data_IF_435816374080
#
_entry.id   IF_435816374080
#
_cell.length_a   1.000
_cell.length_b   1.000
_cell.length_c   1.000
_cell.angle_alpha   90.00
_cell.angle_beta   90.00
_cell.angle_gamma   90.00
#
_symmetry.space_group_name_H-M   'P 1'
#
loop_
_entity.id
_entity.type
_entity.pdbx_description
1 polymer ?
#
# COMPACT_ATOMS: atom_id res chain seq x y z
N UNK A 1 14.60 16.64 -6.89
CA UNK A 1 14.58 14.88 -6.57
C UNK A 1 13.87 14.08 -7.09
N UNK A 2 13.91 13.17 -7.98
CA UNK A 2 13.42 12.20 -9.21
C UNK A 2 12.09 11.59 -8.34
N UNK A 3 10.70 11.88 -8.30
CA UNK A 3 9.67 12.01 -8.11
C UNK A 3 9.11 10.58 -8.22
N UNK A 4 9.57 10.02 -9.51
CA UNK A 4 9.30 8.73 -10.01
C UNK A 4 10.20 7.68 -9.11
N UNK A 5 11.72 8.08 -8.57
CA UNK A 5 12.18 6.88 -7.64
C UNK A 5 11.90 7.17 -5.85
N UNK A 6 11.28 8.39 -5.68
CA UNK A 6 10.79 8.42 -4.31
C UNK A 6 9.33 7.74 -4.18
N UNK A 7 8.05 7.64 -4.98
CA UNK A 7 7.16 6.53 -5.24
C UNK A 7 7.39 5.04 -5.64
N UNK A 8 8.27 4.83 -6.47
CA UNK A 8 8.62 4.00 -6.73
C UNK A 8 9.50 2.76 -5.57
N UNK A 9 10.02 4.10 -4.78
CA UNK A 9 10.47 3.06 -3.64
C UNK A 9 9.71 2.94 -2.25
N UNK A 10 9.16 3.88 -2.08
CA UNK A 10 7.90 3.46 -1.17
C UNK A 10 6.68 2.64 -1.36
N UNK A 11 6.67 2.28 -2.65
CA UNK A 11 5.60 1.10 -2.99
C UNK A 11 6.66 -0.13 -2.85
N UNK A 12 8.00 -0.26 -3.40
CA UNK A 12 8.76 -1.35 -3.30
C UNK A 12 9.33 -1.84 -1.89
N UNK A 13 9.16 -0.62 -0.83
CA UNK A 13 9.29 -0.82 0.53
C UNK A 13 8.18 -1.67 0.98
N UNK A 14 6.81 -1.12 0.80
CA UNK A 14 5.35 -1.24 1.47
C UNK A 14 5.40 -2.90 0.86
N UNK A 15 5.28 -3.22 -0.66
CA UNK A 15 5.68 -4.75 -0.96
C UNK A 15 6.74 -5.49 -0.36
N UNK A 16 8.06 -5.16 -0.69
CA UNK A 16 8.98 -6.34 0.83
C UNK A 16 8.17 -6.30 1.36
N UNK A 17 8.06 -5.56 2.40
CA UNK A 17 7.75 -5.65 3.98
C UNK A 17 6.49 -6.61 4.03
N UNK A 18 4.86 -6.30 3.16
CA UNK A 18 3.84 -6.99 2.83
C UNK A 18 4.49 -8.55 2.71
N UNK A 19 5.40 -9.04 1.92
CA UNK A 19 5.69 -10.18 1.10
C UNK A 19 6.13 -10.83 2.78
N UNK A 20 7.06 -10.08 3.02
CA UNK A 20 8.06 -10.39 4.63
C UNK A 20 7.45 -10.83 5.46
N UNK A 21 6.30 -10.01 6.06
CA UNK A 21 5.47 -10.35 7.20
C UNK A 21 4.53 -11.58 6.54
N UNK A 22 3.89 -11.72 5.33
CA UNK A 22 3.25 -13.00 5.09
C UNK A 22 3.73 -14.11 5.18
N UNK A 23 5.50 -14.16 4.39
CA UNK A 23 6.31 -15.56 4.78
C UNK A 23 6.78 -15.52 6.20
N UNK A 24 6.79 -14.73 6.51
CA UNK A 24 6.75 -15.10 8.22
C UNK A 24 5.60 -16.14 8.75
N UNK A 25 4.75 -14.89 8.68
CA UNK A 25 3.18 -15.45 9.58
C UNK A 25 3.28 -16.83 8.75
N UNK A 26 3.04 -16.96 7.55
CA UNK A 26 2.80 -18.42 7.17
C UNK A 26 3.80 -19.29 7.86
N UNK A 27 4.87 -19.18 8.00
CA UNK A 27 5.82 -20.10 8.70
C UNK A 27 5.89 -20.17 10.30
N UNK A 28 5.05 -19.59 10.98
CA UNK A 28 4.41 -19.45 12.22
C UNK A 28 3.19 -20.00 12.13
N UNK A 29 2.37 -20.39 11.19
CA UNK A 29 1.26 -20.92 11.00
C UNK A 29 1.05 -22.23 11.16
N UNK A 30 2.28 -22.33 10.15
CA UNK A 30 3.06 -23.96 9.87
C UNK A 30 3.32 -24.66 11.34
N UNK A 31 3.60 -23.84 12.10
CA UNK A 31 4.31 -24.37 13.23
C UNK A 31 3.49 -24.10 14.84
N UNK A 32 2.45 -24.11 14.45
CA UNK A 32 1.15 -24.23 15.14
C UNK A 32 0.80 -22.96 16.26
N UNK A 33 1.61 -21.85 15.90
CA UNK A 33 1.50 -20.58 16.71
C UNK A 33 0.66 -19.56 16.13
N UNK A 34 -0.96 -19.81 15.77
CA UNK A 34 -2.00 -19.14 15.20
C UNK A 34 -1.62 -17.95 14.30
N UNK A 35 -2.62 -17.60 13.72
CA UNK A 35 -2.75 -17.06 12.33
C UNK A 35 -2.53 -15.44 12.73
N UNK A 36 -2.07 -15.12 13.66
CA UNK A 36 -2.35 -13.57 13.84
C UNK A 36 -1.33 -12.70 13.28
N UNK A 37 -0.17 -13.38 12.97
CA UNK A 37 1.06 -12.70 12.10
C UNK A 37 0.79 -13.18 10.62
N UNK A 38 -0.12 -13.93 10.43
CA UNK A 38 -0.37 -13.71 8.51
C UNK A 38 -1.27 -12.58 8.79
N UNK A 39 -2.55 -12.82 9.69
CA UNK A 39 -3.55 -11.34 8.99
C UNK A 39 -2.64 -10.14 9.33
N UNK A 40 -1.69 -9.66 10.03
CA UNK A 40 -0.74 -8.73 10.02
C UNK A 40 -0.55 -8.65 8.91
N UNK A 41 0.11 -9.69 8.09
CA UNK A 41 1.14 -9.71 6.79
C UNK A 41 -0.14 -9.30 5.71
N UNK A 42 -1.33 -9.80 5.95
CA UNK A 42 -2.39 -9.91 5.04
C UNK A 42 -2.86 -8.07 5.14
N UNK A 43 -3.77 -7.85 5.80
CA UNK A 43 -2.98 -6.15 6.13
C UNK A 43 -2.74 -5.08 5.93
N UNK A 44 -1.21 -5.27 5.93
CA UNK A 44 -0.19 -4.93 5.13
C UNK A 44 -0.29 -4.85 3.73
N UNK A 45 -0.21 -5.98 2.87
CA UNK A 45 -0.61 -5.58 1.86
C UNK A 45 -1.87 -5.65 1.24
N UNK A 46 -2.47 -5.31 1.79
CA UNK A 46 -4.44 -4.88 1.58
C UNK A 46 -4.04 -2.88 1.58
N UNK A 47 -3.33 -3.11 2.63
CA UNK A 47 -2.99 -1.23 2.65
C UNK A 47 -1.80 -0.76 2.44
N UNK A 48 -0.87 -1.50 1.89
CA UNK A 48 0.34 -1.03 0.91
C UNK A 48 -0.08 0.00 -0.85
N UNK A 49 -1.28 -0.79 -1.15
CA UNK A 49 -1.37 0.23 -2.83
C UNK A 49 -1.60 1.63 -2.12
N UNK A 50 -2.79 1.56 -1.47
CA UNK A 50 -3.04 2.89 -0.40
C UNK A 50 -1.83 3.81 0.02
N UNK A 51 -0.77 3.42 0.51
CA UNK A 51 -0.13 4.16 1.33
C UNK A 51 1.21 4.06 -0.34
N UNK A 52 0.89 3.76 -0.62
CA UNK A 52 2.05 4.10 -2.19
C UNK A 52 1.03 5.57 -2.66
N UNK A 53 -0.07 5.54 -3.17
CA UNK A 53 -0.68 6.07 -3.84
C UNK A 53 -0.86 7.60 -2.95
N UNK A 54 -1.34 7.68 -1.62
CA UNK A 54 -0.95 8.96 -0.69
C UNK A 54 0.52 9.30 -0.90
N UNK A 55 1.20 8.59 -1.08
CA UNK A 55 3.15 9.09 -1.20
C UNK A 55 2.99 9.86 -2.19
N UNK A 56 2.36 9.23 -3.60
CA UNK A 56 2.22 10.00 -5.13
C UNK A 56 1.74 11.63 -4.73
N UNK A 57 0.26 11.13 -4.59
CA UNK A 57 -0.49 12.51 -3.71
C UNK A 57 0.45 13.38 -3.57
N UNK A 58 1.16 13.50 -1.79
CA UNK A 58 2.07 14.27 -1.45
C UNK A 58 2.76 14.93 -2.33
N UNK A 59 3.83 14.08 -3.08
CA UNK A 59 4.97 14.72 -3.57
C UNK A 59 4.49 15.48 -5.12
N UNK A 60 3.28 14.95 -5.68
CA UNK A 60 2.55 15.74 -6.69
C UNK A 60 2.37 17.40 -6.30
N UNK A 61 1.44 17.19 -4.45
CA UNK A 61 0.56 18.77 -4.56
C UNK A 61 2.41 19.40 -4.23
N UNK A 62 3.36 18.68 -3.70
CA UNK A 62 5.10 19.26 -3.26
C UNK A 62 5.44 19.83 -4.55
N UNK A 63 5.85 18.78 -5.77
CA UNK A 63 5.62 19.84 -7.02
C UNK A 63 5.01 20.87 -7.97
N UNK A 64 3.58 21.48 -6.89
CA UNK A 64 2.61 22.43 -7.43
C UNK A 64 2.00 21.95 -9.06
N UNK A 65 2.04 20.18 -9.11
CA UNK A 65 1.37 19.91 -10.19
C UNK A 65 -0.06 19.47 -9.99
N UNK A 66 -0.94 19.99 -10.47
CA UNK A 66 -2.30 20.30 -9.76
C UNK A 66 -3.16 19.42 -10.85
N UNK A 67 -2.28 19.68 -11.85
CA UNK A 67 -3.61 18.09 -13.01
C UNK A 67 -3.42 16.43 -12.38
N UNK A 68 -2.35 16.46 -12.38
CA UNK A 68 -1.76 14.82 -12.12
C UNK A 68 -2.14 15.03 -9.93
N UNK A 69 -1.87 15.70 -9.17
CA UNK A 69 -2.88 15.79 -7.98
C UNK A 69 -4.26 15.25 -7.91
N UNK A 70 -4.69 16.00 -9.18
CA UNK A 70 -6.50 15.63 -9.08
C UNK A 70 -6.70 14.39 -9.59
N UNK A 71 -6.12 13.68 -10.56
CA UNK A 71 -6.02 12.42 -11.48
C UNK A 71 -5.29 11.67 -10.01
N UNK A 72 -4.11 11.69 -9.36
CA UNK A 72 -4.05 10.48 -8.50
C UNK A 72 -5.28 10.45 -7.10
N UNK A 73 -6.05 11.41 -6.82
CA UNK A 73 -6.76 12.04 -6.03
C UNK A 73 -7.82 11.17 -6.34
N UNK A 74 -8.46 11.20 -7.53
CA UNK A 74 -9.58 10.65 -8.21
C UNK A 74 -8.97 9.02 -8.33
N UNK A 75 -7.66 8.30 -8.29
CA UNK A 75 -7.76 6.61 -8.75
C UNK A 75 -7.56 6.31 -7.05
N UNK A 76 -7.08 7.59 -5.94
CA UNK A 76 -7.41 6.70 -4.57
C UNK A 76 -8.75 6.71 -4.20
N UNK A 77 -9.63 7.46 -4.27
CA UNK A 77 -10.87 7.69 -4.30
C UNK A 77 -12.15 6.35 -4.74
N UNK A 78 -11.29 5.87 -6.05
CA UNK A 78 -12.04 5.01 -6.78
C UNK A 78 -11.53 3.45 -6.06
N UNK A 79 -10.00 3.53 -6.03
CA UNK A 79 -9.56 2.44 -5.40
C UNK A 79 -9.62 2.37 -3.90
N UNK A 80 -10.12 3.04 -3.10
CA UNK A 80 -11.31 3.09 -1.90
C UNK A 80 -12.47 2.60 -1.98
N UNK A 81 -13.22 3.44 -2.97
CA UNK A 81 -14.90 2.71 -3.06
C UNK A 81 -14.82 1.25 -3.47
N UNK A 82 -13.77 0.87 -4.58
CA UNK A 82 -13.70 -0.73 -4.77
C UNK A 82 -13.12 -1.54 -3.47
N UNK A 83 -12.84 -1.13 -2.53
CA UNK A 83 -12.13 -1.68 -1.40
C UNK A 83 -13.11 -2.12 -0.25
N UNK A 84 -14.00 -0.51 0.09
CA UNK A 84 -15.25 -0.68 0.69
C UNK A 84 -16.11 -1.76 0.26
N UNK A 85 -16.24 -1.59 -1.16
CA UNK A 85 -17.24 -2.11 -1.81
C UNK A 85 -17.10 -3.71 -1.54
N UNK A 86 -16.13 -3.93 -1.60
CA UNK A 86 -15.37 -5.66 -1.70
C UNK A 86 -15.80 -6.06 -0.16
N UNK A 87 -15.94 -5.13 1.00
CA UNK A 87 -16.13 -5.16 2.27
C UNK A 87 -17.93 -5.30 3.05
N UNK A 88 -18.40 -5.38 1.67
CA UNK A 88 -20.43 -5.06 1.81
C UNK A 88 -20.46 -5.94 1.26
#
# INVERSE_FOLDING_TARGET
MNLNKSTALTLRIGIMIGIALMAAGLAFSMSGHGDSVLYAGMLVLIVSPFAGVVVSLAALISAKDWYWAAVAAILLGITMAGAVAALL
#
